data_IF_866011913977
#
_entry.id   IF_866011913977
#
_cell.length_a   1.000
_cell.length_b   1.000
_cell.length_c   1.000
_cell.angle_alpha   90.00
_cell.angle_beta   90.00
_cell.angle_gamma   90.00
#
_symmetry.space_group_name_H-M   'P 1'
#
loop_
_entity.id
_entity.type
_entity.pdbx_description
1 polymer ?
#
# COMPACT_ATOMS: atom_id res chain seq x y z
N UNK A 1 0.97 -7.49 -2.56
CA UNK A 1 0.28 -6.27 -2.82
C UNK A 1 0.21 -4.70 -3.40
N UNK A 2 -0.59 -3.97 -3.94
CA UNK A 2 -0.23 -2.69 -4.31
C UNK A 2 -1.57 -1.90 -3.78
N UNK A 3 -1.11 -0.20 -4.05
CA UNK A 3 -2.42 0.54 -3.81
C UNK A 3 -2.96 0.65 -5.24
N UNK A 4 -4.04 0.69 -5.29
CA UNK A 4 -4.94 0.31 -6.37
C UNK A 4 -4.91 1.67 -7.43
N UNK A 5 -4.83 2.86 -6.83
CA UNK A 5 -4.66 3.98 -7.38
C UNK A 5 -2.68 3.95 -8.67
N UNK A 6 -2.22 2.96 -7.70
CA UNK A 6 -1.21 3.42 -8.77
C UNK A 6 -1.12 2.11 -9.79
N UNK A 7 -2.27 0.91 -9.80
CA UNK A 7 -2.94 -0.08 -10.59
C UNK A 7 -3.91 1.34 -11.87
N UNK A 8 -3.85 2.12 -11.42
CA UNK A 8 -4.71 2.84 -12.42
C UNK A 8 -6.57 3.05 -11.99
N UNK A 9 -6.93 2.74 -10.99
CA UNK A 9 -7.81 2.76 -10.34
C UNK A 9 -8.09 3.85 -10.05
N UNK A 10 -9.49 4.28 -10.18
CA UNK A 10 -9.86 5.97 -10.23
C UNK A 10 -10.34 5.65 -8.03
N UNK A 11 -9.50 5.48 -7.51
CA UNK A 11 -9.86 5.59 -6.23
C UNK A 11 -9.27 6.78 -5.10
N UNK A 12 -8.26 7.46 -5.64
CA UNK A 12 -7.66 8.54 -5.23
C UNK A 12 -8.84 9.58 -4.46
N UNK A 13 -8.49 10.34 -3.72
CA UNK A 13 -9.25 11.14 -2.98
C UNK A 13 -10.12 12.08 -4.19
N UNK A 14 -9.26 12.82 -5.00
CA UNK A 14 -9.78 13.60 -6.24
C UNK A 14 -11.13 13.15 -7.40
N UNK A 15 -11.08 11.25 -7.47
CA UNK A 15 -11.34 10.75 -7.92
C UNK A 15 -10.59 10.16 -9.03
N UNK A 16 -9.36 10.47 -9.46
CA UNK A 16 -8.30 10.38 -10.16
C UNK A 16 -7.06 8.73 -9.94
N UNK A 17 -6.60 9.06 -9.96
CA UNK A 17 -5.58 7.74 -10.51
C UNK A 17 -3.63 8.66 -10.29
N UNK A 18 -2.95 7.21 -9.97
CA UNK A 18 -1.43 7.71 -9.83
C UNK A 18 -1.09 6.60 -10.46
N UNK A 19 -1.84 6.15 -11.50
CA UNK A 19 -1.40 5.10 -12.24
C UNK A 19 0.01 4.67 -12.63
N UNK A 20 0.86 4.08 -12.58
CA UNK A 20 2.26 3.60 -12.69
C UNK A 20 2.08 2.43 -13.66
N UNK A 21 2.47 2.53 -15.03
CA UNK A 21 2.58 0.71 -15.90
C UNK A 21 3.04 -0.08 -15.59
N UNK A 22 4.21 -0.09 -14.61
CA UNK A 22 5.11 -1.09 -14.15
C UNK A 22 4.27 -1.97 -13.16
N UNK A 23 3.53 -1.03 -12.33
CA UNK A 23 2.07 -1.85 -10.88
C UNK A 23 1.39 -1.78 -11.45
N UNK A 24 0.56 -1.46 -12.79
CA UNK A 24 -0.44 -2.24 -13.40
C UNK A 24 -0.62 -3.26 -13.78
N UNK A 25 0.91 -3.56 -14.54
CA UNK A 25 1.76 -4.55 -15.22
C UNK A 25 1.42 -5.92 -14.59
N UNK A 26 1.68 -5.56 -12.68
CA UNK A 26 2.26 -6.49 -11.88
C UNK A 26 0.69 -7.39 -11.85
N UNK A 27 -0.42 -5.93 -11.72
CA UNK A 27 -1.96 -6.80 -11.14
C UNK A 27 -2.67 -7.04 -12.36
N UNK A 28 -2.14 -7.16 -14.11
CA UNK A 28 -2.58 -8.00 -15.14
C UNK A 28 -2.12 -8.69 -15.15
N UNK A 29 -0.84 -9.21 -14.27
CA UNK A 29 0.01 -10.73 -14.51
C UNK A 29 -0.49 -11.46 -13.44
N UNK A 30 -1.79 -10.86 -12.34
CA UNK A 30 -1.79 -11.85 -11.33
C UNK A 30 -0.51 -11.79 -10.08
N UNK A 31 0.60 -11.15 -10.58
CA UNK A 31 1.50 -10.93 -9.38
C UNK A 31 1.34 -10.12 -8.34
N UNK A 32 0.26 -8.96 -8.09
CA UNK A 32 -0.48 -8.07 -7.43
C UNK A 32 -1.84 -8.04 -6.98
N UNK A 33 -1.96 -7.65 -5.78
CA UNK A 33 -3.44 -7.56 -5.61
C UNK A 33 -3.59 -6.12 -5.39
N UNK A 34 -4.62 -5.45 -5.89
CA UNK A 34 -4.53 -3.78 -5.28
C UNK A 34 -6.04 -3.33 -5.12
N UNK A 35 -5.06 -2.86 -3.81
CA UNK A 35 -6.21 -2.46 -2.70
C UNK A 35 -6.06 -0.68 -2.57
N UNK A 36 -7.63 -0.49 -1.65
CA UNK A 36 -7.63 1.24 -1.23
C UNK A 36 -8.00 1.11 0.07
N UNK A 37 -7.10 1.33 1.01
CA UNK A 37 -7.47 1.15 2.18
C UNK A 37 -8.89 2.46 2.62
N UNK A 38 -8.27 3.12 1.81
CA UNK A 38 -9.71 4.48 2.37
C UNK A 38 -10.87 4.45 1.85
N UNK A 39 -11.42 3.33 0.58
CA UNK A 39 -12.68 3.16 0.09
C UNK A 39 -12.92 1.98 1.18
N UNK A 40 -11.94 1.15 1.57
CA UNK A 40 -12.05 -0.52 2.45
C UNK A 40 -12.43 -0.14 3.65
N UNK A 41 -12.31 1.47 4.19
CA UNK A 41 -12.36 1.78 5.15
C UNK A 41 -14.01 2.89 5.42
N UNK A 42 -14.73 2.62 4.03
CA UNK A 42 -15.89 3.16 3.51
C UNK A 42 -16.07 4.83 3.78
N UNK A 43 -14.56 5.30 3.10
CA UNK A 43 -14.75 6.74 2.93
C UNK A 43 -15.20 6.46 1.43
N UNK A 44 -16.14 7.74 0.80
CA UNK A 44 -16.22 7.90 -0.74
C UNK A 44 -15.44 8.08 -1.53
N UNK A 45 -15.46 7.93 -2.51
CA UNK A 45 -14.85 9.01 -4.18
C UNK A 45 -15.42 9.61 -4.53
N UNK A 46 -15.45 10.70 -5.18
CA UNK A 46 -14.15 11.90 -4.76
C UNK A 46 -14.81 11.54 -2.36
N UNK A 47 -13.32 12.18 -1.91
CA UNK A 47 -13.35 12.79 -0.39
C UNK A 47 -12.80 13.78 -0.30
N UNK A 48 -12.56 14.72 0.92
CA UNK A 48 -12.10 15.48 1.12
C UNK A 48 -10.16 14.88 1.39
N UNK A 49 -9.47 15.54 1.15
CA UNK A 49 -8.01 15.20 1.07
C UNK A 49 -7.89 15.03 2.91
N UNK A 50 -7.28 14.44 3.18
CA UNK A 50 -6.53 14.12 4.60
C UNK A 50 -4.84 14.26 5.07
N UNK A 51 -4.60 14.27 6.32
CA UNK A 51 -3.32 14.34 6.24
C UNK A 51 -3.07 13.62 7.59
N UNK A 52 -1.79 12.58 8.26
CA UNK A 52 -2.10 12.11 9.58
C UNK A 52 -1.06 12.95 10.67
N UNK A 53 -1.53 13.65 12.04
CA UNK A 53 -1.51 14.28 12.93
C UNK A 53 -0.97 13.04 14.08
N UNK A 54 -0.05 12.73 14.33
CA UNK A 54 0.65 11.72 15.13
C UNK A 54 -0.25 10.68 15.14
N UNK A 55 -1.19 9.58 16.31
CA UNK A 55 -1.80 8.86 16.25
C UNK A 55 -2.63 8.98 15.06
N UNK A 56 -3.73 10.32 14.44
CA UNK A 56 -4.89 10.59 14.16
C UNK A 56 -4.69 10.92 12.70
N UNK A 57 -5.75 10.94 11.98
CA UNK A 57 -5.97 11.38 10.34
C UNK A 57 -7.28 12.09 10.72
N UNK A 58 -6.55 13.91 10.24
CA UNK A 58 -7.56 14.55 9.84
C UNK A 58 -8.19 14.74 8.50
N UNK A 59 -9.29 15.51 8.12
CA UNK A 59 -9.35 15.94 6.34
C UNK A 59 -9.28 17.65 6.74
N UNK A 60 -8.57 17.84 5.71
CA UNK A 60 -8.48 19.69 5.67
C UNK A 60 -10.14 20.35 5.76
N UNK A 61 -11.43 19.58 5.82
CA UNK A 61 -12.68 20.40 6.44
C UNK A 61 -12.60 19.87 8.14
N UNK A 62 -11.54 19.61 8.54
CA UNK A 62 -11.17 19.43 10.44
C UNK A 62 -12.15 18.14 10.54
N UNK A 63 -12.41 17.24 9.54
CA UNK A 63 -13.64 15.80 10.70
C UNK A 63 -11.87 15.03 10.60
N UNK A 64 -11.99 14.28 11.90
CA UNK A 64 -10.95 13.69 12.08
C UNK A 64 -11.91 12.54 11.42
N UNK A 65 -11.00 10.74 11.01
CA UNK A 65 -11.11 9.90 10.31
C UNK A 65 -10.37 8.71 10.33
N UNK A 66 -9.70 8.87 11.81
CA UNK A 66 -8.83 7.77 12.05
C UNK A 66 -9.32 6.78 11.84
N UNK A 67 -11.05 6.15 12.88
CA UNK A 67 -11.66 4.97 12.80
C UNK A 67 -11.51 4.59 11.39
N UNK A 68 -12.28 5.31 10.26
CA UNK A 68 -12.33 4.95 8.88
C UNK A 68 -10.72 4.14 8.20
N UNK A 69 -9.87 5.49 8.42
CA UNK A 69 -8.46 5.17 8.24
C UNK A 69 -7.98 3.36 9.09
N UNK A 70 -8.92 3.32 10.29
CA UNK A 70 -7.83 2.28 10.91
C UNK A 70 -8.42 1.18 10.30
N UNK A 71 -10.26 1.06 10.04
CA UNK A 71 -10.53 0.10 9.34
C UNK A 71 -10.52 0.05 8.41
N UNK A 72 -10.04 0.71 7.31
CA UNK A 72 -9.57 0.31 5.96
C UNK A 72 -8.31 -0.56 5.88
N UNK A 73 -7.42 -0.03 6.61
CA UNK A 73 -6.13 -0.44 6.85
C UNK A 73 -6.06 -2.16 7.23
N UNK A 74 -6.98 -2.68 8.49
CA UNK A 74 -7.31 -3.96 8.64
C UNK A 74 -7.75 -4.61 7.37
N UNK A 75 -8.84 -4.21 6.99
CA UNK A 75 -9.70 -4.90 5.87
C UNK A 75 -8.60 -5.15 5.02
N UNK A 76 -7.28 -4.25 4.68
CA UNK A 76 -6.60 -4.45 3.63
C UNK A 76 -5.58 -5.31 3.87
N UNK A 77 -5.04 -5.47 5.24
CA UNK A 77 -4.19 -6.38 5.49
C UNK A 77 -4.81 -7.70 5.59
N UNK A 78 -6.47 -8.02 6.06
CA UNK A 78 -6.48 -9.31 5.78
C UNK A 78 -6.71 -9.70 4.40
N UNK A 79 -7.17 -8.73 3.56
CA UNK A 79 -7.11 -9.10 2.12
C UNK A 79 -5.42 -9.90 1.75
N UNK A 80 -4.65 -9.07 2.64
CA UNK A 80 -2.84 -9.45 1.87
C UNK A 80 -2.57 -10.76 2.34
N UNK A 81 -3.10 -11.22 3.71
CA UNK A 81 -3.02 -12.42 4.22
C UNK A 81 -3.32 -13.61 3.88
N UNK A 82 -4.89 -13.22 3.38
CA UNK A 82 -5.48 -14.18 2.50
C UNK A 82 -5.00 -14.66 0.93
N UNK A 83 -4.45 -13.71 0.48
CA UNK A 83 -3.70 -13.38 -1.40
C UNK A 83 -2.01 -13.99 -0.68
N UNK A 84 -1.68 -14.43 0.39
CA UNK A 84 -0.59 -14.80 1.02
C UNK A 84 0.51 -13.65 0.65
N UNK A 85 0.21 -12.02 0.16
CA UNK A 85 1.40 -11.02 0.13
C UNK A 85 2.36 -10.79 0.98
N UNK A 86 3.59 -10.78 0.65
CA UNK A 86 4.71 -11.11 1.57
C UNK A 86 5.47 -9.34 1.59
N UNK A 87 5.19 -8.82 0.23
CA UNK A 87 5.28 -7.27 0.35
C UNK A 87 4.23 -6.53 -0.02
N UNK A 88 4.84 -5.04 -0.19
CA UNK A 88 3.77 -4.11 -1.05
C UNK A 88 4.27 -3.16 -1.42
N UNK A 89 3.44 -2.67 -2.58
CA UNK A 89 4.36 -1.09 -3.21
C UNK A 89 3.11 -0.04 -3.03
N UNK A 90 3.29 0.57 -1.94
CA UNK A 90 2.31 1.53 -1.59
C UNK A 90 2.47 3.11 -2.35
N UNK A 91 1.72 4.03 -2.50
CA UNK A 91 1.19 5.49 -2.18
C UNK A 91 2.37 5.88 -1.89
N UNK A 92 3.46 6.30 -2.70
CA UNK A 92 4.01 7.91 -1.23
C UNK A 92 3.26 8.86 -0.81
N UNK A 93 3.96 9.09 0.46
CA UNK A 93 3.12 10.19 0.97
C UNK A 93 1.98 10.16 1.83
N UNK A 94 0.80 9.52 1.20
CA UNK A 94 -0.27 8.75 1.69
C UNK A 94 -0.35 8.93 3.70
N UNK A 95 -1.83 9.41 3.87
CA UNK A 95 -1.62 9.35 5.36
C UNK A 95 -2.06 7.44 5.51
N UNK A 96 -2.51 6.89 4.89
CA UNK A 96 -2.77 5.40 4.64
C UNK A 96 -1.57 4.84 4.38
N UNK A 97 -1.29 4.89 2.77
CA UNK A 97 -0.27 4.03 2.42
C UNK A 97 1.45 4.78 2.39
N UNK A 98 1.63 5.58 2.97
CA UNK A 98 2.89 6.32 2.80
C UNK A 98 4.18 5.53 3.68
N UNK A 99 5.12 5.31 3.06
CA UNK A 99 6.14 5.01 3.91
C UNK A 99 7.42 5.96 3.99
N UNK A 100 7.76 6.06 5.15
CA UNK A 100 9.55 7.20 5.34
C UNK A 100 8.92 8.23 5.41
N UNK A 101 8.14 8.71 4.47
CA UNK A 101 7.56 10.57 4.70
C UNK A 101 5.95 10.89 4.19
N UNK A 102 5.37 11.55 4.96
CA UNK A 102 4.17 11.64 4.68
C UNK A 102 3.99 13.13 5.22
N UNK A 103 2.82 13.68 5.26
CA UNK A 103 2.31 14.87 5.32
C UNK A 103 1.84 14.81 6.78
N UNK A 104 2.57 16.27 7.25
CA UNK A 104 2.54 16.89 8.74
C UNK A 104 1.50 16.76 9.38
N UNK A 105 0.18 17.05 8.71
CA UNK A 105 -1.12 16.95 9.30
C UNK A 105 -1.61 18.77 9.18
N UNK A 106 -0.71 19.38 8.48
CA UNK A 106 -1.32 21.28 8.98
C UNK A 106 -1.54 21.29 7.49
N UNK A 107 -1.26 20.96 6.44
CA UNK A 107 -2.12 20.55 4.83
C UNK A 107 -1.23 22.38 4.37
N UNK A 108 0.14 22.49 4.98
CA UNK A 108 1.01 22.54 4.25
C UNK A 108 1.85 22.20 3.33
N UNK A 109 1.80 21.16 3.32
CA UNK A 109 2.63 20.43 1.95
C UNK A 109 3.58 20.07 2.71
N UNK A 110 4.00 20.36 3.90
CA UNK A 110 5.26 19.66 4.76
C UNK A 110 5.59 18.44 5.06
N UNK A 111 6.67 17.85 4.60
CA UNK A 111 7.04 16.51 4.66
C UNK A 111 7.51 16.29 6.36
N UNK A 112 7.40 14.99 6.85
CA UNK A 112 8.01 14.74 7.98
C UNK A 112 8.55 13.22 7.54
N UNK A 113 9.28 12.78 8.85
CA UNK A 113 9.44 11.32 8.81
C UNK A 113 8.44 10.57 9.18
N UNK A 114 8.21 9.48 8.85
CA UNK A 114 6.67 8.80 8.92
C UNK A 114 6.07 8.08 8.16
N UNK A 115 5.01 7.35 8.53
CA UNK A 115 4.49 6.48 7.62
C UNK A 115 2.83 6.41 7.87
N UNK A 116 2.08 6.34 6.69
CA UNK A 116 0.77 6.05 6.72
C UNK A 116 0.30 4.60 7.72
N UNK A 117 -1.06 4.58 8.48
CA UNK A 117 -1.58 4.01 8.97
C UNK A 117 -1.36 2.85 8.28
N UNK A 118 -1.36 2.31 7.45
CA UNK A 118 -1.68 0.18 6.99
C UNK A 118 -0.15 0.52 6.41
N UNK A 119 0.44 1.36 5.82
CA UNK A 119 2.39 0.98 5.25
C UNK A 119 2.93 0.77 6.93
N UNK A 120 1.90 1.32 8.30
CA UNK A 120 2.53 1.34 9.95
C UNK A 120 2.13 -0.27 9.89
N UNK A 121 0.82 -0.43 10.00
CA UNK A 121 0.40 -1.87 10.18
C UNK A 121 0.80 -3.13 9.53
N UNK A 122 1.38 -3.05 8.18
CA UNK A 122 2.21 -4.04 7.51
C UNK A 122 3.74 -3.55 7.65
N UNK A 123 4.61 -3.03 8.00
CA UNK A 123 5.61 -2.87 8.51
C UNK A 123 5.58 -4.12 10.06
N UNK A 124 4.52 -3.50 10.98
CA UNK A 124 4.23 -4.17 12.20
C UNK A 124 4.45 -5.50 11.77
N UNK A 125 3.53 -6.11 10.72
CA UNK A 125 3.04 -7.66 10.42
C UNK A 125 4.49 -8.50 9.97
N UNK A 126 5.89 -7.56 9.46
CA UNK A 126 6.65 -8.40 8.84
C UNK A 126 6.98 -7.86 7.38
N UNK A 127 5.81 -7.50 6.69
CA UNK A 127 5.84 -7.06 5.34
C UNK A 127 6.81 -6.07 5.06
N UNK A 128 7.46 -6.64 3.62
CA UNK A 128 8.43 -5.57 3.11
C UNK A 128 7.42 -4.63 2.42
N UNK A 129 8.06 -3.27 2.51
CA UNK A 129 7.32 -2.11 2.00
C UNK A 129 7.72 -1.24 1.32
N UNK A 130 7.45 -1.14 -0.01
CA UNK A 130 7.65 -0.33 -0.71
C UNK A 130 7.07 1.06 -1.40
N UNK A 131 7.17 2.41 -1.96
CA UNK A 131 6.50 3.04 -2.47
C UNK A 131 6.92 3.16 -3.69
N UNK A 132 6.27 3.88 -5.01
CA UNK A 132 6.40 3.75 -6.12
C UNK A 132 7.48 4.26 -6.63
N UNK A 133 8.61 5.08 -5.77
CA UNK A 133 9.92 6.09 -5.95
C UNK A 133 10.52 5.42 -4.71
N UNK A 134 10.58 4.33 -4.71
CA UNK A 134 11.70 3.33 -3.85
C UNK A 134 11.62 1.59 -3.89
N UNK A 135 10.81 1.26 -4.83
CA UNK A 135 10.73 -0.30 -5.49
C UNK A 135 11.33 -0.53 -6.58
N UNK A 136 12.72 -1.24 -6.62
CA UNK A 136 13.36 -1.35 -7.59
C UNK A 136 12.50 -2.19 -8.76
N UNK A 137 11.56 -2.51 -8.67
CA UNK A 137 11.21 -3.19 -10.20
C UNK A 137 11.57 -5.16 -9.60
N UNK A 138 10.67 -5.82 -10.45
CA UNK A 138 10.91 -6.99 -10.32
C UNK A 138 12.23 -7.31 -11.31
N UNK A 139 13.33 -8.41 -10.79
CA UNK A 139 14.55 -9.05 -11.40
C UNK A 139 14.13 -9.69 -12.34
N UNK A 140 15.00 -9.96 -13.25
CA UNK A 140 14.68 -11.15 -14.26
C UNK A 140 14.32 -12.19 -13.81
N UNK A 141 14.72 -12.65 -13.31
CA UNK A 141 14.43 -14.35 -12.18
C UNK A 141 12.75 -14.27 -12.18
N UNK A 142 12.58 -12.83 -11.11
CA UNK A 142 11.19 -12.86 -10.76
C UNK A 142 9.74 -12.99 -11.83
N UNK A 143 10.51 -11.92 -12.94
CA UNK A 143 9.70 -11.75 -14.30
C UNK A 143 9.21 -13.30 -14.90
N UNK A 144 10.75 -13.97 -15.16
CA UNK A 144 10.51 -15.56 -15.59
C UNK A 144 10.03 -16.49 -14.57
N UNK A 145 9.44 -16.17 -13.63
CA UNK A 145 8.63 -17.52 -12.55
C UNK A 145 7.53 -16.58 -12.62
N UNK A 146 7.06 -15.32 -12.80
CA UNK A 146 5.81 -15.06 -12.87
C UNK A 146 4.68 -16.37 -13.18
N UNK A 147 3.76 -16.61 -12.80
CA UNK A 147 2.78 -17.47 -13.41
C UNK A 147 2.21 -16.75 -14.48
N UNK A 148 2.15 -17.52 -15.49
CA UNK A 148 1.50 -16.29 -16.55
C UNK A 148 0.05 -16.65 -16.25
N UNK A 149 -0.98 -15.37 -17.05
CA UNK A 149 -2.31 -15.42 -16.97
C UNK A 149 -2.95 -17.13 -17.97
N UNK A 150 -2.89 -18.03 -16.91
CA UNK A 150 -3.13 -19.12 -17.88
C UNK A 150 -3.64 -20.68 -17.36
N UNK A 151 -2.25 -21.00 -16.40
CA UNK A 151 -1.85 -21.80 -15.66
C UNK A 151 -2.52 -22.22 -14.16
N UNK A 152 -2.80 -22.59 -14.09
CA UNK A 152 -3.77 -23.49 -12.54
C UNK A 152 -2.14 -24.53 -12.43
N UNK A 153 -1.54 -24.40 -11.47
CA UNK A 153 -0.61 -25.67 -11.17
C UNK A 153 0.01 -25.66 -9.97
N UNK A 154 -0.15 -26.47 -8.96
CA UNK A 154 -0.05 -26.45 -7.91
C UNK A 154 0.92 -26.52 -6.69
N UNK A 155 1.15 -25.87 -5.91
CA UNK A 155 1.97 -26.22 -4.57
C UNK A 155 3.55 -26.87 -4.64
N UNK A 156 4.27 -26.48 -4.21
CA UNK A 156 5.46 -27.26 -3.36
C UNK A 156 5.82 -26.15 -2.40
N UNK A 157 5.85 -26.72 -0.60
CA UNK A 157 6.50 -26.04 0.45
C UNK A 157 7.99 -26.05 0.39
N UNK A 158 8.56 -25.42 0.93
CA UNK A 158 9.98 -25.35 1.14
C UNK A 158 10.03 -23.72 2.39
N UNK A 159 10.36 -24.22 3.40
CA UNK A 159 10.27 -23.22 4.37
C UNK A 159 12.25 -23.36 4.29
N UNK A 160 12.69 -21.97 4.21
CA UNK A 160 13.89 -21.44 4.89
C UNK A 160 13.87 -20.36 5.83
N UNK A 161 13.61 -20.23 6.86
CA UNK A 161 13.68 -19.36 7.67
C UNK A 161 15.50 -18.60 7.66
N UNK A 162 15.59 -17.17 7.30
CA UNK A 162 16.56 -16.62 6.83
C UNK A 162 16.50 -15.47 8.23
N UNK A 163 17.19 -14.84 8.73
CA UNK A 163 18.04 -14.13 10.27
C UNK A 163 17.26 -12.61 10.14
N UNK A 164 16.04 -12.37 11.29
CA UNK A 164 15.43 -10.97 11.42
C UNK A 164 16.28 -9.63 11.39
N UNK A 165 16.18 -9.19 9.79
CA UNK A 165 16.65 -7.46 9.82
C UNK A 165 14.89 -6.76 9.96
N UNK A 166 14.98 -5.85 10.86
CA UNK A 166 13.84 -5.40 11.53
C UNK A 166 13.43 -4.64 10.04
N UNK A 167 11.90 -4.94 9.25
CA UNK A 167 11.17 -4.31 8.43
C UNK A 167 11.30 -3.08 8.15
N UNK A 168 12.07 -2.38 7.78
CA UNK A 168 12.43 -0.71 7.02
C UNK A 168 11.31 -0.35 5.49
N UNK A 169 10.94 0.26 5.71
CA UNK A 169 10.54 1.00 4.44
C UNK A 169 12.18 1.37 3.72
N UNK A 170 11.70 0.64 2.33
CA UNK A 170 12.52 0.37 1.24
C UNK A 170 13.46 2.24 0.49
N UNK A 171 14.75 2.04 1.26
CA UNK A 171 15.37 3.15 0.42
C UNK A 171 15.89 3.15 -0.51
#
# INVERSE_FOLDING_TARGET
MVSACLAGLHCRYDGRTNHKPEVAELVASGLAVPVCPEELGGLPTPRDPSERRGDSVVSNAGRDVTAEFAAGAEAALYIAEEYGCSAAILKARSPSCGCGRIYDGTFSRTLIEGNGLFADLLLKKGFEVFTEETWPGLSPEERASAPYPGGLSASSSSSDISPHTEPTCGR
#
